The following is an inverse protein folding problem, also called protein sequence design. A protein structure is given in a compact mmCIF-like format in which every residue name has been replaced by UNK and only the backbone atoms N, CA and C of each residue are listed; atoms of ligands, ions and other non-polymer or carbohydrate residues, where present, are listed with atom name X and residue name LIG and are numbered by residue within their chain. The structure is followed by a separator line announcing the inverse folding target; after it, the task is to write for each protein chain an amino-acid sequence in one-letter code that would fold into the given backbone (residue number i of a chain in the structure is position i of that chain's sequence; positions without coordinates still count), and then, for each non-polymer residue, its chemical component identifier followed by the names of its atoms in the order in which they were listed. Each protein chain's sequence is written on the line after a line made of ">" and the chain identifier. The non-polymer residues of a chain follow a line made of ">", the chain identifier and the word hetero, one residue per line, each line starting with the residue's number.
data_IF_408549726573
#
_entry.id   IF_408549726573
#
_cell.length_a   1.000
_cell.length_b   1.000
_cell.length_c   1.000
_cell.angle_alpha   90.00
_cell.angle_beta   90.00
_cell.angle_gamma   90.00
#
_symmetry.space_group_name_H-M   'P 1'
#
loop_
_entity.id
_entity.type
_entity.pdbx_description
1 polymer ?
#
# COMPACT_ATOMS: atom_id res chain seq x y z
N UNK A 1 4.02 6.52 -10.21
CA UNK A 1 3.82 5.28 -10.87
C UNK A 1 2.48 4.85 -10.06
N UNK A 2 1.57 4.43 -10.97
CA UNK A 2 0.34 4.26 -10.40
C UNK A 2 0.57 2.64 -9.93
N UNK A 3 -0.36 2.06 -8.77
CA UNK A 3 0.32 0.47 -8.55
C UNK A 3 -0.38 -0.37 -9.69
N UNK A 4 -0.99 -0.28 -10.60
CA UNK A 4 -1.36 -0.70 -12.12
C UNK A 4 0.18 -1.05 -12.41
N UNK A 5 0.81 -0.14 -12.54
CA UNK A 5 2.04 -0.30 -13.41
C UNK A 5 2.82 -1.26 -12.97
N UNK A 6 3.27 -1.98 -11.75
CA UNK A 6 3.67 -2.56 -11.02
C UNK A 6 3.70 -3.78 -11.40
N UNK A 7 2.55 -4.49 -12.12
CA UNK A 7 2.13 -5.80 -12.96
C UNK A 7 2.87 -5.67 -14.21
N UNK A 8 3.17 -4.55 -14.56
CA UNK A 8 4.21 -4.67 -16.07
C UNK A 8 5.56 -4.06 -15.60
N UNK A 9 6.31 -3.41 -14.40
CA UNK A 9 7.27 -3.59 -13.97
C UNK A 9 7.68 -5.34 -13.86
N UNK A 10 6.99 -5.55 -13.05
CA UNK A 10 7.38 -7.46 -12.86
C UNK A 10 7.31 -8.23 -14.29
N UNK A 11 6.15 -8.05 -14.91
CA UNK A 11 6.40 -9.01 -16.16
C UNK A 11 7.79 -8.45 -16.79
N UNK A 12 8.44 -7.67 -16.78
CA UNK A 12 9.33 -6.98 -17.34
C UNK A 12 10.72 -7.53 -17.11
N UNK A 13 10.74 -6.90 -15.87
CA UNK A 13 11.64 -7.53 -15.26
C UNK A 13 11.59 -9.05 -14.86
N UNK A 14 11.15 -9.91 -14.98
CA UNK A 14 11.30 -11.35 -14.84
C UNK A 14 11.67 -11.94 -16.47
N UNK A 15 11.34 -11.05 -17.50
CA UNK A 15 11.35 -11.67 -19.01
C UNK A 15 11.28 -13.30 -18.86
N UNK A 16 12.10 -13.53 -19.35
CA UNK A 16 12.23 -15.24 -19.23
C UNK A 16 12.70 -15.68 -17.95
N UNK A 17 12.43 -15.97 -17.04
CA UNK A 17 12.09 -16.85 -15.77
C UNK A 17 11.08 -16.59 -15.53
N UNK A 18 11.57 -18.50 -15.31
CA UNK A 18 9.87 -18.46 -14.34
C UNK A 18 9.34 -18.41 -13.38
N UNK A 19 7.99 -18.47 -13.66
CA UNK A 19 7.26 -17.71 -12.26
C UNK A 19 7.94 -18.41 -11.01
N UNK A 20 7.73 -19.49 -10.61
CA UNK A 20 8.83 -20.41 -9.48
C UNK A 20 10.14 -19.55 -9.08
N UNK A 21 10.85 -19.72 -9.83
CA UNK A 21 12.23 -19.29 -10.12
C UNK A 21 11.95 -17.63 -9.19
N UNK A 22 11.52 -16.65 -10.06
CA UNK A 22 11.52 -15.29 -9.47
C UNK A 22 10.50 -15.34 -8.32
N UNK A 23 9.38 -15.92 -7.92
CA UNK A 23 9.06 -15.73 -6.76
C UNK A 23 9.85 -16.47 -5.55
N UNK A 24 10.49 -17.33 -5.82
CA UNK A 24 11.56 -17.99 -4.42
C UNK A 24 12.72 -16.78 -4.51
N UNK A 25 13.34 -15.82 -5.48
CA UNK A 25 14.04 -14.78 -5.33
C UNK A 25 13.57 -13.65 -4.71
N UNK A 26 12.21 -13.28 -4.53
CA UNK A 26 11.71 -12.77 -4.39
C UNK A 26 11.22 -12.88 -2.71
N UNK A 27 11.26 -13.75 -2.41
CA UNK A 27 11.05 -14.83 -1.30
C UNK A 27 9.05 -14.79 -1.27
N UNK A 28 8.68 -14.87 -1.91
CA UNK A 28 6.57 -14.60 -2.15
C UNK A 28 6.35 -16.17 -2.41
N UNK A 29 5.01 -16.28 -2.51
CA UNK A 29 4.32 -17.59 -2.82
C UNK A 29 4.54 -17.44 -4.72
N UNK A 30 4.37 -18.37 -5.57
CA UNK A 30 4.19 -18.33 -6.77
C UNK A 30 3.03 -18.06 -7.13
N UNK A 31 1.71 -18.64 -6.35
CA UNK A 31 0.38 -17.68 -6.69
C UNK A 31 0.68 -16.25 -6.54
N UNK A 32 1.30 -15.94 -5.62
CA UNK A 32 1.26 -14.05 -5.28
C UNK A 32 1.90 -13.56 -6.19
N UNK A 33 2.60 -14.31 -6.79
CA UNK A 33 3.82 -13.19 -8.19
C UNK A 33 2.75 -13.53 -9.27
N UNK A 34 1.56 -14.52 -9.59
CA UNK A 34 0.80 -14.70 -10.91
C UNK A 34 0.32 -13.73 -10.58
N UNK A 35 -0.35 -13.79 -9.13
CA UNK A 35 -1.98 -13.08 -8.98
C UNK A 35 -1.49 -11.06 -9.59
N UNK A 36 -0.04 -10.82 -8.39
CA UNK A 36 0.48 -9.52 -8.79
C UNK A 36 0.73 -9.11 -10.13
N UNK A 37 1.07 -10.32 -11.14
CA UNK A 37 1.14 -9.92 -12.75
C UNK A 37 0.11 -9.77 -13.56
N UNK A 38 -0.95 -10.01 -12.75
CA UNK A 38 -2.26 -10.15 -13.26
C UNK A 38 -2.91 -8.77 -12.44
N UNK A 39 -2.26 -7.70 -12.16
CA UNK A 39 -2.84 -6.50 -11.54
C UNK A 39 -3.78 -6.76 -10.04
N UNK A 40 -3.12 -7.68 -9.37
CA UNK A 40 -3.38 -7.62 -8.08
C UNK A 40 -2.74 -6.35 -6.99
N UNK A 41 -3.29 -6.33 -5.84
CA UNK A 41 -2.46 -5.16 -5.32
C UNK A 41 -2.04 -5.89 -4.09
N UNK A 42 -0.68 -5.54 -4.04
CA UNK A 42 0.00 -6.48 -2.70
C UNK A 42 -0.22 -5.97 -1.56
N UNK A 43 -0.57 -6.70 -0.44
CA UNK A 43 -0.36 -6.07 0.72
C UNK A 43 1.54 -5.08 0.92
N UNK A 44 1.34 -4.61 1.97
CA UNK A 44 2.39 -3.47 2.10
C UNK A 44 3.89 -4.60 2.15
N UNK A 45 3.87 -5.61 2.54
CA UNK A 45 5.18 -6.44 2.80
C UNK A 45 5.42 -7.45 1.68
N UNK A 46 4.42 -7.34 1.07
CA UNK A 46 4.78 -8.81 -0.57
C UNK A 46 5.22 -7.16 -1.46
N UNK A 47 4.72 -6.09 -1.64
CA UNK A 47 5.12 -4.53 -2.34
C UNK A 47 6.68 -4.31 -1.95
N UNK A 48 7.39 -4.33 -0.36
CA UNK A 48 8.47 -4.08 -0.44
C UNK A 48 9.39 -5.27 -0.86
N UNK A 49 9.61 -5.98 -0.53
CA UNK A 49 9.82 -7.53 -1.43
C UNK A 49 10.20 -7.05 -2.99
N UNK A 50 8.78 -6.92 -3.55
CA UNK A 50 8.75 -6.83 -5.26
C UNK A 50 9.54 -5.97 -5.28
N UNK A 51 8.95 -4.54 -4.60
CA UNK A 51 9.92 -3.58 -5.42
C UNK A 51 11.42 -3.54 -4.58
N UNK A 52 11.98 -4.11 -3.48
CA UNK A 52 13.67 -4.31 -3.95
C UNK A 52 13.99 -5.11 -4.63
N UNK A 53 12.85 -6.44 -5.37
CA UNK A 53 13.70 -7.15 -6.20
C UNK A 53 13.56 -6.37 -7.40
N UNK A 54 12.68 -5.09 -7.61
CA UNK A 54 12.69 -4.30 -9.13
C UNK A 54 14.00 -3.37 -9.09
N UNK A 55 14.50 -3.17 -7.83
CA UNK A 55 15.23 -1.89 -7.76
C UNK A 55 14.73 -0.94 -7.69
N UNK A 56 13.41 -0.85 -7.11
CA UNK A 56 12.27 0.27 -7.09
C UNK A 56 11.75 1.22 -5.31
N UNK A 57 11.63 1.78 -5.06
CA UNK A 57 11.02 1.79 -3.96
C UNK A 57 9.47 1.91 -3.74
N UNK A 58 8.83 1.52 -2.62
CA UNK A 58 7.84 1.21 -2.57
C UNK A 58 6.53 2.69 -2.40
N UNK A 59 7.23 3.95 -2.58
CA UNK A 59 6.67 5.56 -2.46
C UNK A 59 6.36 5.62 -3.69
N UNK A 60 7.17 4.66 -5.06
CA UNK A 60 6.80 5.39 -6.08
C UNK A 60 5.71 4.67 -6.70
N UNK A 61 5.12 3.78 -6.09
CA UNK A 61 3.94 3.51 -6.68
C UNK A 61 2.44 3.90 -5.40
N UNK A 62 2.84 4.82 -4.64
CA UNK A 62 1.79 5.83 -3.51
C UNK A 62 1.73 6.64 -4.08
N UNK A 63 0.35 6.65 -4.83
CA UNK A 63 -0.08 8.17 -5.49
C UNK A 63 -0.61 8.97 -4.62
N UNK A 64 -0.06 10.30 -4.42
CA UNK A 64 -0.36 11.60 -3.73
C UNK A 64 -0.70 11.11 -2.22
N UNK A 65 -0.28 11.53 -1.10
CA UNK A 65 -1.10 11.75 0.12
C UNK A 65 -0.79 10.25 0.60
N UNK A 66 0.47 9.31 0.48
CA UNK A 66 0.12 8.01 1.34
C UNK A 66 -1.12 7.02 1.78
N UNK A 67 -1.95 7.48 0.55
CA UNK A 67 -3.32 7.25 1.17
C UNK A 67 -3.91 5.91 0.11
N UNK A 68 -2.61 5.70 -0.60
CA UNK A 68 -3.46 4.18 -1.73
C UNK A 68 -2.92 2.65 -0.75
N UNK A 69 -3.20 2.75 0.18
CA UNK A 69 -2.78 1.19 1.40
C UNK A 69 -3.97 0.95 2.13
N UNK A 70 -5.19 0.52 0.79
CA UNK A 70 -6.57 0.03 2.19
C UNK A 70 -7.36 -0.58 1.39
N UNK A 71 -7.76 -0.22 0.09
CA UNK A 71 -8.65 -0.75 -0.49
C UNK A 71 -8.45 -2.39 -1.21
N UNK A 72 -8.38 -3.23 -0.80
CA UNK A 72 -8.09 -4.78 -1.18
C UNK A 72 -8.93 -4.93 -2.21
N UNK A 73 -10.14 -4.21 -1.91
CA UNK A 73 -11.23 -4.41 -3.34
C UNK A 73 -11.81 -3.38 -4.10
N UNK A 74 -10.63 -3.14 -4.41
CA UNK A 74 -11.21 -1.59 -5.00
C UNK A 74 -12.42 -0.45 -5.24
N UNK A 75 -12.83 -0.83 -4.30
CA UNK A 75 -13.82 -0.31 -3.47
C UNK A 75 -13.58 0.86 -2.80
N UNK A 76 -13.38 2.22 -3.51
CA UNK A 76 -12.93 3.38 -2.86
C UNK A 76 -14.57 3.60 -1.83
N UNK A 77 -14.00 3.93 -0.40
CA UNK A 77 -14.74 4.60 0.93
C UNK A 77 -15.39 5.26 -0.24
N UNK A 78 -17.07 5.57 0.37
CA UNK A 78 -17.67 6.73 -0.10
C UNK A 78 -17.18 8.05 0.34
N UNK A 79 -17.55 8.90 -0.32
CA UNK A 79 -16.88 10.18 -0.34
C UNK A 79 -17.47 10.77 1.36
N UNK A 80 -19.09 10.45 1.75
CA UNK A 80 -19.33 10.51 2.66
C UNK A 80 -18.95 9.85 4.62
N UNK A 81 -18.17 8.83 3.84
CA UNK A 81 -17.57 8.11 4.86
C UNK A 81 -16.10 9.01 5.11
N UNK A 82 -15.39 9.22 4.43
CA UNK A 82 -14.40 9.32 4.34
C UNK A 82 -14.16 10.68 4.96
N UNK A 83 -15.29 12.21 4.42
CA UNK A 83 -15.76 13.09 5.58
C UNK A 83 -16.10 12.93 6.72
N UNK A 84 -16.97 11.81 7.51
CA UNK A 84 -16.92 11.52 8.36
C UNK A 84 -15.36 11.13 8.99
N UNK A 85 -15.18 10.22 8.45
CA UNK A 85 -13.31 9.71 9.02
C UNK A 85 -12.33 10.94 9.41
N UNK A 86 -12.73 11.69 8.78
CA UNK A 86 -11.55 13.21 8.69
C UNK A 86 -12.42 14.16 9.92
N UNK A 87 -13.03 14.38 9.71
CA UNK A 87 -14.06 15.04 11.05
C UNK A 87 -13.90 14.34 12.47
N UNK A 88 -14.08 12.97 12.23
CA UNK A 88 -13.65 11.75 13.56
C UNK A 88 -12.56 12.07 14.26
N UNK A 89 -11.78 12.16 12.94
CA UNK A 89 -9.99 12.09 13.51
C UNK A 89 -9.78 13.91 14.28
N UNK A 90 -10.07 14.39 13.72
CA UNK A 90 -9.94 15.92 13.89
C UNK A 90 -10.73 16.68 15.15
N UNK A 91 -11.54 15.69 15.80
CA UNK A 91 -12.31 15.93 16.60
C UNK A 91 -11.42 15.30 17.69
N UNK A 92 -11.06 13.81 17.54
CA UNK A 92 -10.25 13.08 18.15
C UNK A 92 -8.84 13.57 18.69
N UNK A 93 -8.61 14.36 17.82
CA UNK A 93 -7.16 15.11 18.03
C UNK A 93 -6.88 16.59 18.79
N UNK A 94 -8.29 16.95 18.87
CA UNK A 94 -8.81 18.04 19.13
C UNK A 94 -8.31 17.69 20.82
N UNK A 95 -9.48 16.89 21.10
CA UNK A 95 -10.01 16.09 22.68
C UNK A 95 -8.99 15.74 23.06
N UNK A 96 -7.75 15.20 22.68
CA UNK A 96 -6.66 14.90 22.99
C UNK A 96 -5.56 15.94 23.35
N UNK A 97 -5.40 16.86 22.80
CA UNK A 97 -4.62 18.34 22.69
C UNK A 97 -5.55 19.17 24.17
N UNK A 98 -6.82 18.79 24.27
CA UNK A 98 -7.05 19.74 25.18
C UNK A 98 -7.07 18.81 26.81
N UNK A 99 -7.10 17.86 26.57
CA UNK A 99 -6.78 16.81 27.66
C UNK A 99 -5.55 17.03 28.27
N UNK A 100 -4.26 17.13 27.43
CA UNK A 100 -3.11 17.21 28.00
C UNK A 100 -2.88 18.43 28.49
N UNK A 101 -3.77 19.62 28.31
CA UNK A 101 -3.51 20.73 28.71
C UNK A 101 -4.39 20.69 30.61
N UNK A 102 -4.98 20.21 30.29
CA UNK A 102 -6.07 19.83 31.56
C UNK A 102 -5.33 19.26 32.69
N UNK A 103 -4.43 18.60 32.43
CA UNK A 103 -3.53 17.42 33.75
C UNK A 103 -2.20 18.63 34.14
N UNK A 104 -1.56 19.47 32.86
CA UNK A 104 -0.30 19.97 33.02
C UNK A 104 -0.26 21.17 33.85
N UNK A 105 -0.79 21.43 34.74
CA UNK A 105 -0.27 22.56 35.89
C UNK A 105 -1.16 22.48 37.50
N UNK A 106 0.40 21.48 38.04
CA UNK A 106 -0.07 22.56 39.82
C UNK A 106 1.30 22.16 40.01
#
# INVERSE_FOLDING_TARGET
>A
MNIEDLALLVLRHRGNMGVRAAASEIGISPTTLTRIEKGHVPDVGTLERVCAWLGEEPSTFNGIGNLQIAFKNRKAVPPATAKALATLIERAAKQFADQIEARGHN
#
